data_IF_644739113675
#
_entry.id   IF_644739113675
#
_cell.length_a   1.000
_cell.length_b   1.000
_cell.length_c   1.000
_cell.angle_alpha   90.00
_cell.angle_beta   90.00
_cell.angle_gamma   90.00
#
_symmetry.space_group_name_H-M   'P 1'
#
loop_
_entity.id
_entity.type
_entity.pdbx_description
1 polymer ?
#
# COMPACT_ATOMS: atom_id res chain seq x y z
N UNK A 1 16.83 -50.97 -12.91
CA UNK A 1 15.73 -49.67 -11.73
C UNK A 1 16.74 -49.10 -11.17
N UNK A 2 17.94 -49.93 -10.40
CA UNK A 2 18.59 -48.95 -9.35
C UNK A 2 19.49 -47.83 -10.31
N UNK A 3 20.03 -47.96 -11.35
CA UNK A 3 20.84 -46.84 -12.08
C UNK A 3 20.01 -45.52 -12.78
N UNK A 4 18.83 -46.12 -12.89
CA UNK A 4 17.38 -44.49 -13.35
C UNK A 4 17.29 -44.30 -12.44
N UNK A 5 17.30 -44.47 -10.62
CA UNK A 5 17.15 -43.63 -9.39
C UNK A 5 18.03 -42.91 -8.91
N UNK A 6 19.23 -43.66 -9.32
CA UNK A 6 21.10 -42.98 -8.65
C UNK A 6 20.70 -41.77 -9.89
N UNK A 7 20.59 -42.06 -11.48
CA UNK A 7 20.77 -40.70 -11.93
C UNK A 7 19.73 -39.40 -12.40
N UNK A 8 18.52 -40.03 -11.40
CA UNK A 8 17.64 -38.85 -11.08
C UNK A 8 18.03 -38.01 -10.03
N UNK A 9 17.84 -39.02 -9.03
CA UNK A 9 18.45 -38.51 -8.07
C UNK A 9 19.60 -37.45 -8.20
N UNK A 10 20.68 -37.56 -8.73
CA UNK A 10 21.97 -36.97 -9.14
C UNK A 10 21.55 -36.00 -9.58
N UNK A 11 20.29 -35.68 -10.97
CA UNK A 11 20.07 -34.73 -11.80
C UNK A 11 19.31 -33.50 -10.64
N UNK A 12 17.71 -34.11 -10.23
CA UNK A 12 17.85 -33.28 -8.78
C UNK A 12 18.63 -32.79 -7.80
N UNK A 13 19.47 -33.30 -7.47
CA UNK A 13 20.43 -33.00 -6.48
C UNK A 13 21.55 -31.77 -7.02
N UNK A 14 22.03 -31.95 -8.08
CA UNK A 14 22.96 -30.91 -9.03
C UNK A 14 21.64 -29.53 -9.28
N UNK A 15 20.65 -30.01 -9.99
CA UNK A 15 19.54 -28.80 -10.13
C UNK A 15 19.36 -27.44 -8.74
N UNK A 16 18.66 -28.47 -7.26
CA UNK A 16 18.52 -27.75 -6.18
C UNK A 16 20.00 -27.62 -5.97
N UNK A 17 20.94 -27.91 -6.24
CA UNK A 17 22.38 -26.92 -5.62
C UNK A 17 22.46 -25.59 -6.32
N UNK A 18 21.99 -26.17 -7.87
CA UNK A 18 22.41 -24.43 -8.64
C UNK A 18 21.09 -23.80 -8.19
N UNK A 19 19.91 -24.19 -7.75
CA UNK A 19 19.06 -23.12 -7.54
C UNK A 19 19.24 -22.68 -6.19
N UNK A 20 19.47 -23.16 -5.23
CA UNK A 20 20.16 -22.92 -4.10
C UNK A 20 21.11 -21.69 -4.31
N UNK A 21 21.97 -21.87 -4.99
CA UNK A 21 23.50 -21.05 -5.07
C UNK A 21 22.54 -19.49 -5.98
N UNK A 22 21.92 -20.06 -7.07
CA UNK A 22 21.19 -18.55 -7.05
C UNK A 22 20.41 -17.71 -6.60
N UNK A 23 19.58 -18.52 -5.46
CA UNK A 23 19.09 -17.78 -4.49
C UNK A 23 19.39 -17.36 -3.80
N UNK A 24 20.77 -17.40 -2.95
CA UNK A 24 21.72 -17.68 -2.14
C UNK A 24 22.31 -16.04 -2.39
N UNK A 25 22.58 -15.94 -3.84
CA UNK A 25 23.33 -14.21 -4.42
C UNK A 25 22.32 -12.94 -4.58
N UNK A 26 20.74 -14.00 -4.99
CA UNK A 26 19.76 -13.13 -5.69
C UNK A 26 18.86 -12.87 -4.68
N UNK A 27 18.64 -13.08 -3.25
CA UNK A 27 17.74 -13.05 -1.86
C UNK A 27 18.54 -11.36 -1.48
N UNK A 28 19.78 -11.31 -1.32
CA UNK A 28 20.32 -9.91 -0.81
C UNK A 28 19.52 -8.71 -1.62
N UNK A 29 19.57 -8.73 -3.21
CA UNK A 29 19.73 -7.99 -3.97
C UNK A 29 17.94 -7.44 -3.98
N UNK A 30 17.31 -8.60 -4.33
CA UNK A 30 16.05 -8.43 -4.32
C UNK A 30 15.10 -7.60 -3.04
N UNK A 31 15.79 -7.90 -1.60
CA UNK A 31 15.59 -7.15 -0.67
C UNK A 31 15.51 -5.36 -0.69
N UNK A 32 17.12 -5.36 -0.98
CA UNK A 32 17.37 -4.17 -1.51
C UNK A 32 16.24 -3.42 -2.52
N UNK A 33 16.37 -4.49 -3.43
CA UNK A 33 15.22 -3.62 -4.52
C UNK A 33 13.85 -3.17 -3.88
N UNK A 34 13.25 -4.11 -3.01
CA UNK A 34 11.61 -3.74 -2.43
C UNK A 34 11.89 -2.77 -1.76
N UNK A 35 13.29 -2.56 -1.01
CA UNK A 35 13.65 -1.08 -0.13
C UNK A 35 13.15 0.33 -0.88
N UNK A 36 14.01 -0.29 -2.25
CA UNK A 36 14.36 1.25 -2.60
C UNK A 36 12.93 1.47 -3.91
N UNK A 37 12.43 -0.21 -4.31
CA UNK A 37 10.66 0.40 -4.40
C UNK A 37 10.32 1.16 -3.82
N UNK A 38 9.88 0.48 -2.42
CA UNK A 38 8.73 1.23 -0.90
C UNK A 38 9.49 2.88 -1.13
N UNK A 39 10.50 2.99 -0.78
CA UNK A 39 10.74 4.86 -0.58
C UNK A 39 10.17 5.37 -2.05
N UNK A 40 11.04 4.70 -3.25
CA UNK A 40 10.15 5.49 -4.43
C UNK A 40 8.94 5.67 -4.43
N UNK A 41 8.34 4.79 -3.69
CA UNK A 41 6.58 4.69 -3.96
C UNK A 41 6.40 5.99 -3.69
N UNK A 42 6.41 6.12 -2.17
CA UNK A 42 6.61 7.39 -1.28
C UNK A 42 6.59 8.19 -1.68
N UNK A 43 7.85 8.55 -1.92
CA UNK A 43 8.23 9.50 -2.70
C UNK A 43 7.35 10.48 -4.16
N UNK A 44 7.22 9.12 -5.15
CA UNK A 44 6.42 9.74 -5.82
C UNK A 44 4.70 10.04 -5.80
N UNK A 45 4.26 9.56 -4.37
CA UNK A 45 3.05 9.52 -3.67
C UNK A 45 3.12 11.39 -3.10
N UNK A 46 4.22 11.81 -2.42
CA UNK A 46 4.54 12.33 -1.61
C UNK A 46 5.64 13.49 -1.75
N UNK A 47 5.78 13.90 -3.06
CA UNK A 47 7.36 14.28 -3.46
C UNK A 47 7.77 15.75 -2.66
N UNK A 48 6.61 16.74 -1.91
CA UNK A 48 7.05 17.39 -1.24
C UNK A 48 7.62 16.84 -0.14
N UNK A 49 7.52 15.80 0.85
CA UNK A 49 8.09 15.48 1.85
C UNK A 49 9.55 15.02 2.01
N UNK A 50 9.97 15.56 3.19
CA UNK A 50 11.89 15.78 3.45
C UNK A 50 11.72 14.67 3.96
N UNK A 51 11.16 13.91 4.67
CA UNK A 51 11.64 12.36 5.20
C UNK A 51 9.97 11.55 5.34
N UNK A 52 10.08 10.19 5.48
CA UNK A 52 9.51 9.08 5.73
C UNK A 52 9.81 8.60 7.09
N UNK A 53 9.18 8.79 8.40
CA UNK A 53 9.31 8.36 9.37
C UNK A 53 7.97 7.32 9.27
N UNK A 54 8.05 5.56 10.02
CA UNK A 54 7.12 4.79 10.25
C UNK A 54 7.15 4.96 11.73
N UNK A 55 5.54 4.95 11.77
CA UNK A 55 4.80 5.33 13.35
C UNK A 55 4.65 4.20 13.88
N UNK A 56 5.32 4.44 15.12
CA UNK A 56 5.52 3.50 16.67
C UNK A 56 4.47 2.68 16.85
N UNK A 57 4.56 1.45 16.52
CA UNK A 57 3.66 0.64 17.17
C UNK A 57 2.23 0.47 16.00
N UNK A 58 2.72 0.42 14.70
CA UNK A 58 1.83 0.67 13.48
C UNK A 58 3.06 0.15 12.11
N UNK A 59 2.92 -0.95 12.09
CA UNK A 59 4.03 -1.62 10.82
C UNK A 59 3.63 -0.85 9.69
N UNK A 60 4.15 -0.50 8.65
CA UNK A 60 3.86 -0.45 7.32
C UNK A 60 3.19 0.82 7.42
N UNK A 61 2.54 1.78 8.43
CA UNK A 61 2.58 2.92 8.51
C UNK A 61 3.45 3.89 8.42
N UNK A 62 3.54 5.39 7.49
CA UNK A 62 4.42 6.21 7.58
C UNK A 62 3.87 7.80 7.92
N UNK A 63 4.53 8.77 7.86
CA UNK A 63 4.26 9.99 8.01
C UNK A 63 5.37 10.65 7.76
N UNK A 64 4.68 11.75 6.05
CA UNK A 64 5.82 12.17 5.83
C UNK A 64 5.64 13.82 6.68
N UNK A 65 6.59 13.92 6.70
CA UNK A 65 7.37 15.15 7.20
C UNK A 65 8.33 16.50 6.30
N UNK A 66 7.91 17.55 6.23
CA UNK A 66 8.12 18.81 5.87
C UNK A 66 8.48 19.57 6.72
N UNK A 67 10.12 20.22 6.83
CA UNK A 67 10.00 21.25 7.67
C UNK A 67 9.80 21.08 8.72
N UNK A 68 9.67 19.66 9.45
CA UNK A 68 9.24 19.18 10.93
C UNK A 68 7.27 19.14 11.31
N UNK A 69 6.80 19.21 10.04
CA UNK A 69 4.98 19.72 9.97
C UNK A 69 4.93 18.51 9.14
N UNK A 70 4.08 17.05 9.95
CA UNK A 70 3.42 16.36 9.43
C UNK A 70 2.52 17.11 8.16
N UNK A 71 3.12 16.34 6.94
CA UNK A 71 2.18 16.79 5.63
C UNK A 71 1.09 15.69 4.94
N UNK A 72 1.32 14.61 5.26
CA UNK A 72 0.92 13.15 4.71
C UNK A 72 0.87 11.81 5.96
N UNK A 73 -0.07 11.21 5.58
CA UNK A 73 0.14 9.99 6.32
C UNK A 73 0.38 8.81 4.75
N UNK A 74 1.19 7.56 5.33
CA UNK A 74 0.93 6.59 4.31
C UNK A 74 0.71 5.58 4.83
N UNK A 75 -0.07 4.28 4.33
CA UNK A 75 -0.45 2.80 4.84
C UNK A 75 -0.06 2.24 3.68
N UNK A 76 0.50 1.26 3.76
CA UNK A 76 0.96 -0.09 2.79
C UNK A 76 -0.21 -0.95 3.34
N UNK A 77 -1.46 -1.28 2.11
CA UNK A 77 -2.48 -2.36 2.02
C UNK A 77 -1.85 -3.01 1.68
N UNK A 78 -3.21 -4.18 1.75
CA UNK A 78 -3.90 -5.34 0.67
C UNK A 78 -4.71 -5.58 0.96
N UNK A 79 -5.53 -5.43 -0.49
CA UNK A 79 -6.74 -5.72 -0.90
C UNK A 79 -6.92 -7.22 -1.67
N UNK A 80 -8.07 -7.91 -1.79
CA UNK A 80 -8.41 -9.27 -2.38
C UNK A 80 -8.98 -8.79 -3.78
N UNK A 81 -8.20 -8.65 -4.98
CA UNK A 81 -8.51 -8.61 -6.22
C UNK A 81 -9.47 -9.71 -7.03
N UNK A 82 -9.54 -9.75 -8.57
CA UNK A 82 -9.48 -10.50 -9.00
C UNK A 82 -8.88 -11.99 -9.05
N UNK A 83 -7.49 -11.70 -9.16
CA UNK A 83 -6.29 -13.17 -9.36
C UNK A 83 -5.30 -13.03 -8.53
N UNK A 84 -5.78 -12.19 -6.99
CA UNK A 84 -4.80 -12.30 -6.18
C UNK A 84 -5.09 -11.10 -5.42
N UNK A 85 -3.92 -11.02 -4.28
CA UNK A 85 -3.75 -10.11 -3.52
C UNK A 85 -3.30 -8.48 -4.42
N UNK A 86 -4.08 -7.63 -4.43
CA UNK A 86 -3.20 -6.23 -4.29
C UNK A 86 -2.67 -5.79 -3.62
N UNK A 87 -1.66 -5.59 -3.60
CA UNK A 87 -0.54 -4.70 -2.36
C UNK A 87 -0.04 -2.94 -3.48
N UNK A 88 -0.67 -2.24 -1.95
CA UNK A 88 -0.64 -0.83 -2.36
C UNK A 88 -0.28 0.18 -1.44
N UNK A 89 0.51 1.19 -1.95
CA UNK A 89 0.57 2.61 -0.71
C UNK A 89 -0.63 2.91 -0.82
N UNK A 90 -1.40 3.71 -0.07
CA UNK A 90 -2.27 4.91 0.23
C UNK A 90 -1.78 6.18 0.82
N UNK A 91 -1.56 6.79 0.21
CA UNK A 91 -1.36 8.19 0.64
C UNK A 91 -2.52 9.07 1.01
N UNK A 92 -3.11 9.80 2.32
CA UNK A 92 -3.68 10.64 2.57
C UNK A 92 -3.27 11.93 3.52
N UNK A 93 -3.52 13.08 3.45
CA UNK A 93 -3.38 14.50 4.39
C UNK A 93 -3.99 14.05 6.02
N UNK A 94 -3.58 14.79 6.53
CA UNK A 94 -3.79 14.55 8.13
C UNK A 94 -5.55 14.94 8.09
N UNK A 95 -6.10 15.77 6.92
CA UNK A 95 -7.77 16.07 6.89
C UNK A 95 -8.23 14.70 6.64
N UNK A 96 -7.99 14.28 6.12
CA UNK A 96 -8.19 12.12 5.54
C UNK A 96 -8.51 12.47 4.39
N UNK A 97 -8.20 12.89 3.55
CA UNK A 97 -8.33 13.20 2.32
C UNK A 97 -7.04 12.45 1.34
N UNK A 98 -7.58 11.93 0.21
CA UNK A 98 -6.76 10.92 -0.45
C UNK A 98 -5.62 11.90 -1.22
N UNK A 99 -4.44 11.77 -1.30
CA UNK A 99 -4.10 12.35 -1.84
C UNK A 99 -3.66 11.54 -3.27
N UNK A 100 -3.11 9.77 -3.35
CA UNK A 100 -3.29 8.77 -3.89
C UNK A 100 -2.97 7.64 -3.60
N UNK A 101 -2.84 6.83 -4.45
CA UNK A 101 -1.81 5.19 -4.45
C UNK A 101 -1.57 5.21 -5.22
N UNK A 102 -0.38 3.82 -4.92
CA UNK A 102 0.44 3.51 -6.20
C UNK A 102 0.38 1.98 -5.68
N UNK A 103 0.62 0.90 -6.60
CA UNK A 103 0.54 -0.39 -6.72
C UNK A 103 1.81 -0.69 -6.51
N UNK A 104 2.02 -1.56 -6.06
CA UNK A 104 3.62 -2.40 -5.91
C UNK A 104 3.92 -3.53 -6.66
N UNK A 105 2.57 -4.37 -6.01
CA UNK A 105 2.26 -5.96 -6.39
C UNK A 105 0.76 -5.98 -7.16
N UNK A 106 0.76 -6.56 -7.90
CA UNK A 106 -1.11 -7.14 -8.61
C UNK A 106 -0.40 -8.57 -8.93
N UNK A 107 -1.78 -9.43 -9.25
CA UNK A 107 -1.78 -10.13 -10.24
C UNK A 107 -3.08 -10.42 -11.16
N UNK A 108 -3.24 -8.75 -11.07
CA UNK A 108 -4.86 -8.77 -12.36
C UNK A 108 -4.57 -8.96 -13.34
N UNK A 109 -5.32 -9.43 -14.26
CA UNK A 109 -5.49 -9.32 -16.18
C UNK A 109 -5.03 -8.08 -16.43
N UNK A 110 -4.06 -8.24 -17.51
CA UNK A 110 -3.53 -6.88 -18.16
C UNK A 110 -4.64 -6.42 -19.44
N UNK A 111 -4.46 -5.35 -19.52
CA UNK A 111 -5.94 -4.79 -20.30
C UNK A 111 -6.72 -4.49 -19.82
N UNK A 112 -7.35 -5.27 -18.45
CA UNK A 112 -8.74 -5.18 -17.80
C UNK A 112 -8.28 -4.53 -16.05
N UNK A 113 -7.54 -5.45 -15.82
CA UNK A 113 -7.86 -4.97 -13.61
C UNK A 113 -6.40 -4.07 -13.86
N UNK A 114 -5.41 -4.43 -14.81
CA UNK A 114 -4.46 -3.42 -14.88
C UNK A 114 -5.03 -2.16 -14.93
N UNK A 115 -5.89 -1.38 -15.60
CA UNK A 115 -6.59 -0.54 -15.89
C UNK A 115 -6.81 0.34 -14.11
N UNK A 116 -7.29 -0.23 -13.47
CA UNK A 116 -7.28 0.11 -12.04
C UNK A 116 -6.24 0.97 -11.34
N UNK A 117 -4.49 0.70 -12.03
CA UNK A 117 -3.25 1.03 -11.58
C UNK A 117 -3.06 2.86 -12.39
N UNK A 118 -3.87 3.07 -13.58
CA UNK A 118 -3.42 3.75 -14.71
C UNK A 118 -4.19 5.07 -13.71
N UNK A 119 -3.42 6.16 -14.18
CA UNK A 119 -4.01 7.98 -13.81
C UNK A 119 -5.28 7.80 -14.01
N UNK A 120 -5.57 7.34 -15.01
CA UNK A 120 -6.91 7.45 -15.07
C UNK A 120 -8.01 7.10 -14.14
N UNK A 121 -7.67 5.92 -13.81
CA UNK A 121 -8.64 5.40 -12.69
C UNK A 121 -8.38 5.73 -11.25
N UNK A 122 -7.27 6.57 -10.82
CA UNK A 122 -6.20 6.42 -9.21
C UNK A 122 -6.50 8.09 -9.45
N UNK A 123 -6.88 9.10 -10.85
CA UNK A 123 -6.94 10.33 -10.34
C UNK A 123 -8.93 10.43 -9.49
N UNK A 124 -9.50 9.59 -9.72
CA UNK A 124 -10.72 9.22 -9.08
C UNK A 124 -10.56 9.60 -7.76
N UNK A 125 -9.79 9.65 -7.01
CA UNK A 125 -9.19 9.21 -5.70
C UNK A 125 -9.21 10.57 -4.68
N UNK A 126 -8.33 11.14 -5.93
CA UNK A 126 -7.84 12.13 -5.19
C UNK A 126 -8.37 13.06 -5.24
N UNK A 127 -8.37 13.99 -3.60
CA UNK A 127 -8.92 15.19 -2.76
C UNK A 127 -9.99 14.39 -2.15
N UNK A 128 -10.64 13.07 -2.51
CA UNK A 128 -12.01 12.54 -1.71
C UNK A 128 -11.70 11.89 -0.49
N UNK A 129 -12.62 12.05 0.42
CA UNK A 129 -12.78 11.36 1.88
C UNK A 129 -13.58 10.01 1.81
N UNK A 130 -13.75 9.35 3.02
CA UNK A 130 -13.93 7.95 3.35
C UNK A 130 -15.37 7.72 2.92
N UNK A 131 -16.10 8.73 2.93
CA UNK A 131 -17.47 9.28 2.53
C UNK A 131 -17.80 8.88 0.88
N UNK A 132 -16.60 9.00 0.36
CA UNK A 132 -17.02 8.76 -0.97
C UNK A 132 -16.21 7.91 -1.62
N UNK A 133 -15.92 7.03 -1.05
CA UNK A 133 -15.76 5.89 -1.05
C UNK A 133 -16.64 4.44 -1.48
N UNK A 134 -17.20 4.37 -2.43
CA UNK A 134 -17.78 3.74 -3.29
C UNK A 134 -17.79 3.39 -4.54
N UNK A 135 -18.27 2.38 -5.08
CA UNK A 135 -18.08 1.98 -6.34
C UNK A 135 -19.16 1.85 -7.21
N UNK A 136 -19.49 2.74 -8.20
CA UNK A 136 -20.71 2.64 -9.09
C UNK A 136 -20.54 2.18 -10.46
N UNK A 137 -21.46 1.65 -11.20
CA UNK A 137 -21.27 1.50 -12.66
C UNK A 137 -21.68 2.63 -13.59
N UNK A 138 -22.42 3.49 -13.21
CA UNK A 138 -23.03 4.43 -13.52
C UNK A 138 -22.18 5.87 -13.32
N UNK A 139 -22.03 6.59 -13.91
CA UNK A 139 -20.96 7.99 -13.31
C UNK A 139 -22.16 8.25 -12.14
N UNK A 140 -21.69 8.80 -11.29
CA UNK A 140 -22.42 9.74 -10.00
C UNK A 140 -21.14 10.87 -9.47
N UNK A 141 -21.87 12.12 -9.00
CA UNK A 141 -20.86 12.91 -8.45
C UNK A 141 -20.35 12.10 -6.99
N UNK A 142 -19.35 12.27 -6.69
CA UNK A 142 -18.55 11.95 -5.79
C UNK A 142 -18.03 10.83 -5.58
N UNK A 143 -18.88 9.97 -6.34
CA UNK A 143 -18.61 8.20 -6.28
C UNK A 143 -17.47 7.44 -7.36
N UNK A 144 -16.91 6.48 -7.23
CA UNK A 144 -15.90 6.12 -7.84
C UNK A 144 -16.29 5.28 -8.71
N UNK A 145 -16.34 5.87 -10.49
CA UNK A 145 -16.41 5.14 -11.42
C UNK A 145 -15.79 3.79 -11.75
N UNK A 146 -16.62 2.40 -11.86
CA UNK A 146 -15.49 1.41 -12.05
C UNK A 146 -15.60 1.43 -13.72
N UNK A 147 -14.18 0.26 -13.53
CA UNK A 147 -13.95 0.16 -15.13
C UNK A 147 -14.46 -0.72 -15.57
N UNK A 148 -15.31 -0.68 -16.50
CA UNK A 148 -15.81 -2.04 -17.51
C UNK A 148 -14.86 -3.12 -17.42
N UNK A 149 -15.59 -4.31 -17.46
CA UNK A 149 -14.84 -5.73 -17.57
C UNK A 149 -13.64 -5.83 -16.52
N UNK A 150 -13.54 -4.74 -15.29
CA UNK A 150 -12.56 -5.18 -13.89
C UNK A 150 -13.33 -4.39 -12.83
N UNK A 151 -14.89 -4.86 -12.47
CA UNK A 151 -15.14 -4.44 -11.18
C UNK A 151 -14.63 -4.93 -9.92
N UNK A 152 -14.50 -5.88 -10.07
CA UNK A 152 -13.53 -6.75 -8.93
C UNK A 152 -12.68 -5.85 -8.28
N UNK A 153 -11.93 -5.48 -9.78
CA UNK A 153 -10.66 -4.93 -8.98
C UNK A 153 -10.49 -3.43 -8.80
N UNK A 154 -11.77 -2.77 -9.15
CA UNK A 154 -12.16 -1.19 -8.86
C UNK A 154 -12.46 -1.46 -7.31
N UNK A 155 -13.43 -2.25 -7.34
CA UNK A 155 -13.92 -2.27 -5.41
C UNK A 155 -12.44 -2.84 -4.59
N UNK A 156 -11.78 -3.44 -5.29
CA UNK A 156 -10.77 -3.87 -4.65
C UNK A 156 -9.67 -2.66 -4.02
N UNK A 157 -9.26 -2.11 -5.24
CA UNK A 157 -8.80 -1.18 -5.00
C UNK A 157 -9.60 0.36 -3.81
N UNK A 158 -10.54 0.28 -4.50
CA UNK A 158 -11.55 1.50 -3.72
C UNK A 158 -11.65 1.05 -2.04
N UNK A 159 -11.80 -0.87 -1.82
CA UNK A 159 -11.78 -0.51 -0.45
C UNK A 159 -10.75 -0.69 0.53
N UNK A 160 -9.46 -1.07 -0.29
CA UNK A 160 -8.03 -0.92 0.44
C UNK A 160 -7.76 0.57 0.85
N UNK A 161 -8.42 1.68 0.02
CA UNK A 161 -8.21 3.13 -0.27
C UNK A 161 -9.00 3.39 1.19
N UNK A 162 -10.17 2.76 0.93
CA UNK A 162 -11.70 2.99 2.14
C UNK A 162 -10.62 2.69 3.50
N UNK A 163 -10.04 1.49 3.83
CA UNK A 163 -9.64 0.79 4.92
C UNK A 163 -8.78 1.79 5.58
N UNK A 164 -7.41 2.05 4.87
CA UNK A 164 -6.56 3.53 5.32
C UNK A 164 -7.27 4.20 5.94
N UNK A 165 -7.95 4.79 4.90
CA UNK A 165 -9.08 6.53 5.56
C UNK A 165 -9.44 6.29 7.40
N UNK A 166 -10.18 4.88 7.24
CA UNK A 166 -11.25 4.69 8.37
C UNK A 166 -9.72 4.42 9.60
N UNK A 167 -8.56 3.95 9.15
CA UNK A 167 -7.80 3.27 10.37
C UNK A 167 -7.30 4.83 10.63
N UNK A 168 -6.71 5.51 9.46
CA UNK A 168 -6.23 6.56 9.83
C UNK A 168 -6.98 7.94 11.02
N UNK A 169 -8.03 8.14 10.66
CA UNK A 169 -9.18 8.37 11.26
C UNK A 169 -9.83 8.01 12.45
N UNK A 170 -9.23 6.81 12.93
CA UNK A 170 -9.23 6.06 14.53
C UNK A 170 -7.98 6.58 14.64
N UNK A 171 -7.04 6.49 14.41
CA UNK A 171 -5.51 6.80 14.82
C UNK A 171 -5.31 8.03 15.06
N UNK A 172 -5.94 8.91 14.10
CA UNK A 172 -5.69 10.83 14.99
C UNK A 172 -7.12 10.73 15.76
N UNK A 173 -8.24 10.02 15.60
CA UNK A 173 -8.94 10.35 17.18
C UNK A 173 -7.73 9.73 18.59
N UNK A 174 -7.03 8.98 18.47
CA UNK A 174 -6.36 7.88 19.43
C UNK A 174 -5.21 9.28 20.23
N UNK A 175 -4.44 9.66 18.79
CA UNK A 175 -3.14 10.75 18.95
C UNK A 175 -4.03 12.28 19.72
N UNK A 176 -5.03 12.00 19.36
CA UNK A 176 -5.78 13.66 19.99
C UNK A 176 -6.31 13.57 21.28
N UNK A 177 -6.73 12.66 21.41
CA UNK A 177 -7.55 12.11 22.78
C UNK A 177 -6.14 12.32 23.70
N UNK A 178 -4.57 11.25 23.37
CA UNK A 178 -3.63 11.24 24.23
C UNK A 178 -3.11 12.94 24.55
N UNK A 179 -3.08 13.52 23.61
CA UNK A 179 -2.48 15.12 23.64
C UNK A 179 -3.41 15.76 24.87
N UNK A 180 -4.77 15.42 24.38
CA UNK A 180 -5.94 16.23 25.90
C UNK A 180 -5.50 16.30 27.25
N UNK A 181 -5.41 14.41 27.54
CA UNK A 181 -5.04 13.93 28.51
C UNK A 181 -3.80 14.69 29.23
N UNK A 182 -2.36 14.64 28.20
CA UNK A 182 -1.36 15.04 28.58
C UNK A 182 -1.12 16.14 28.95
N UNK A 183 -1.84 17.21 28.29
CA UNK A 183 -2.13 18.94 28.58
C UNK A 183 -3.08 18.90 29.79
N UNK A 184 -4.29 18.32 30.60
CA UNK A 184 -4.92 18.60 31.27
C UNK A 184 -4.16 18.31 32.57
N UNK A 185 -3.43 16.98 32.42
CA UNK A 185 -2.80 16.47 33.60
C UNK A 185 -1.52 17.36 33.87
N UNK A 186 -1.08 18.43 32.76
CA UNK A 186 0.02 19.40 33.69
C UNK A 186 0.00 20.76 33.72
N UNK A 187 -1.53 20.91 33.95
CA UNK A 187 -2.41 22.48 34.07
C UNK A 187 -3.00 21.94 35.83
N UNK A 188 -3.61 20.71 36.30
CA UNK A 188 -3.75 20.63 37.45
C UNK A 188 -2.49 20.30 38.41
N UNK A 189 -0.93 19.85 38.14
CA UNK A 189 0.01 20.43 38.82
C UNK A 189 1.08 21.45 39.49
N UNK A 190 -0.28 22.91 39.04
CA UNK A 190 0.77 23.72 38.83
C UNK A 190 -0.56 24.45 40.30
#
# INVERSE_FOLDING_TARGET
>A
MFKITLNLTMATLLAGIIIGTVFYYTAPIAEIQRIRQKEQSMKELVPDASKFVEIEGKPEWYRAEKDGQVIAYLALTHSKGFDGHIKMFVAATPDKKVIGYKVLSHRETPGLGDQAFKPKFAGQFTGKGVENMEVVKIQEEGRILAITGATITSRAVTLGVKNVLTELDAYLKEINAESKIKTESKTEGK
#
